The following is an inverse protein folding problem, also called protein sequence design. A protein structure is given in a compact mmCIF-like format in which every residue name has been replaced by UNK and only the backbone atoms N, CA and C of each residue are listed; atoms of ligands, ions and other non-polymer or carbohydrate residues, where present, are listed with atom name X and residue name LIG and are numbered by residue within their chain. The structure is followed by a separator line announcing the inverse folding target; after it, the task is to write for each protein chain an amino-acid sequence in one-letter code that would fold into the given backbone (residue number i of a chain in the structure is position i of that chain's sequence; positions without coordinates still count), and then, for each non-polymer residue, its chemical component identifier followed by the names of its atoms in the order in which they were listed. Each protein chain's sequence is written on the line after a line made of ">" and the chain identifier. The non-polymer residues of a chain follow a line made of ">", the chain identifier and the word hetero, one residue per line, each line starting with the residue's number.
data_IF_072445394909
#
_entry.id   IF_072445394909
#
_cell.length_a   1.000
_cell.length_b   1.000
_cell.length_c   1.000
_cell.angle_alpha   90.00
_cell.angle_beta   90.00
_cell.angle_gamma   90.00
#
_symmetry.space_group_name_H-M   'P 1'
#
loop_
_entity.id
_entity.type
_entity.pdbx_description
1 polymer ?
#
# COMPACT_ATOMS: atom_id res chain seq x y z
N UNK A 1 31.86 -24.91 9.27
CA UNK A 1 33.11 -25.41 9.38
C UNK A 1 33.99 -24.30 9.62
N UNK A 2 34.64 -24.38 10.81
CA UNK A 2 35.70 -23.01 11.37
C UNK A 2 36.93 -23.24 10.57
N UNK A 3 37.58 -22.23 9.99
CA UNK A 3 38.96 -22.18 9.67
C UNK A 3 39.54 -21.43 10.91
N UNK A 4 40.26 -22.63 11.12
CA UNK A 4 41.29 -22.16 12.36
C UNK A 4 42.53 -22.58 12.62
N UNK A 5 42.88 -21.38 11.51
CA UNK A 5 44.28 -20.96 11.19
C UNK A 5 44.87 -22.17 10.10
N UNK A 6 44.43 -22.09 8.88
CA UNK A 6 44.27 -23.22 7.99
C UNK A 6 44.63 -24.73 8.16
N UNK A 7 43.32 -24.96 9.89
CA UNK A 7 43.13 -26.28 9.77
C UNK A 7 41.83 -26.25 9.64
N UNK A 8 40.85 -27.09 8.39
CA UNK A 8 39.49 -27.11 8.83
C UNK A 8 39.40 -28.15 10.41
N UNK A 9 37.73 -27.85 10.98
CA UNK A 9 37.34 -28.19 11.79
C UNK A 9 35.78 -28.60 11.93
N UNK A 10 35.03 -29.70 12.07
CA UNK A 10 33.78 -29.79 11.81
C UNK A 10 33.40 -30.10 12.94
N UNK A 11 32.22 -28.87 13.53
CA UNK A 11 31.55 -29.30 14.81
C UNK A 11 30.15 -29.59 13.95
N UNK A 12 29.73 -30.38 15.04
CA UNK A 12 28.49 -31.33 14.94
C UNK A 12 27.64 -30.91 16.67
N UNK A 13 26.73 -30.47 16.77
CA UNK A 13 25.64 -30.42 17.44
C UNK A 13 24.31 -30.72 17.55
N UNK A 14 23.97 -31.63 18.53
CA UNK A 14 22.94 -32.44 18.57
C UNK A 14 21.64 -31.52 19.59
N UNK A 15 20.51 -31.89 19.51
CA UNK A 15 19.18 -31.24 20.37
C UNK A 15 20.19 -31.54 22.05
N UNK A 16 20.78 -32.78 22.01
CA UNK A 16 21.44 -32.89 23.53
C UNK A 16 22.16 -32.02 23.87
N UNK A 17 23.09 -31.63 22.80
CA UNK A 17 24.22 -30.64 23.27
C UNK A 17 24.60 -29.21 23.61
N UNK A 18 22.95 -28.87 23.53
CA UNK A 18 22.75 -27.69 23.46
C UNK A 18 21.61 -27.21 24.72
N UNK A 19 21.44 -26.62 25.96
CA UNK A 19 20.88 -26.18 26.53
C UNK A 19 19.85 -24.91 26.40
N UNK A 20 18.87 -24.67 25.80
CA UNK A 20 18.34 -23.30 25.52
C UNK A 20 17.89 -22.66 26.52
N UNK A 21 18.69 -21.58 26.56
CA UNK A 21 18.17 -20.73 28.31
C UNK A 21 16.69 -20.14 28.37
N UNK A 22 16.35 -20.26 29.05
CA UNK A 22 15.09 -19.77 28.92
C UNK A 22 14.45 -18.41 28.68
N UNK A 23 14.15 -18.42 27.37
CA UNK A 23 13.77 -17.53 26.61
C UNK A 23 12.20 -17.44 26.80
N UNK A 24 11.73 -16.32 26.74
CA UNK A 24 10.40 -16.16 27.08
C UNK A 24 9.82 -16.53 25.21
N UNK A 25 9.03 -16.94 24.69
CA UNK A 25 8.55 -17.45 23.67
C UNK A 25 8.16 -15.89 22.71
N UNK A 26 8.70 -15.30 22.13
CA UNK A 26 8.77 -14.13 21.45
C UNK A 26 7.30 -14.44 20.54
N UNK A 27 6.79 -13.39 20.92
CA UNK A 27 5.22 -14.05 20.39
C UNK A 27 5.25 -13.24 18.26
N UNK A 28 5.89 -12.81 17.86
CA UNK A 28 6.02 -12.53 16.62
C UNK A 28 7.86 -12.54 16.70
N UNK A 29 8.08 -13.29 15.66
CA UNK A 29 9.47 -12.97 15.23
C UNK A 29 10.17 -11.38 15.03
N UNK A 30 11.30 -11.51 15.40
CA UNK A 30 12.04 -10.06 14.96
C UNK A 30 12.02 -9.44 13.96
N UNK A 31 12.32 -8.31 13.16
CA UNK A 31 13.10 -8.30 11.70
C UNK A 31 14.21 -8.54 11.93
N UNK A 32 14.68 -9.26 10.75
CA UNK A 32 16.30 -9.60 10.68
C UNK A 32 16.74 -8.38 10.44
N UNK A 33 16.77 -7.21 9.81
CA UNK A 33 17.35 -6.50 10.41
C UNK A 33 16.49 -5.00 10.36
N UNK A 34 17.09 -3.87 10.53
CA UNK A 34 16.80 -2.27 11.12
C UNK A 34 15.69 -2.17 9.54
N UNK A 35 16.36 -2.37 8.37
CA UNK A 35 15.92 -1.79 7.11
C UNK A 35 14.89 -2.34 6.63
N UNK A 36 14.42 -3.54 7.17
CA UNK A 36 13.06 -4.36 6.62
C UNK A 36 11.99 -3.58 7.99
N UNK A 37 12.51 -3.48 9.12
CA UNK A 37 11.60 -2.68 10.20
C UNK A 37 11.24 -1.26 9.62
N UNK A 38 12.15 -0.73 9.42
CA UNK A 38 11.81 0.56 8.94
C UNK A 38 11.14 0.84 8.01
N UNK A 39 11.65 0.13 6.79
CA UNK A 39 10.65 0.26 5.14
C UNK A 39 8.92 -0.13 6.16
N UNK A 40 8.87 -1.28 6.44
CA UNK A 40 7.81 -2.15 7.19
C UNK A 40 6.23 -1.12 7.70
N UNK A 41 7.51 -0.38 8.40
CA UNK A 41 6.60 0.35 9.56
C UNK A 41 6.28 1.90 8.32
N UNK A 42 7.32 2.28 7.77
CA UNK A 42 7.05 3.46 6.71
C UNK A 42 5.71 3.19 5.89
N UNK A 43 5.82 1.82 5.18
CA UNK A 43 5.05 1.36 4.26
C UNK A 43 3.58 1.22 4.69
N UNK A 44 3.67 0.55 5.62
CA UNK A 44 1.83 0.43 6.59
C UNK A 44 1.31 2.10 6.73
N UNK A 45 2.32 2.77 7.11
CA UNK A 45 1.81 4.35 7.25
C UNK A 45 0.87 4.66 5.92
N UNK A 46 0.84 4.51 4.85
CA UNK A 46 0.56 4.90 3.70
C UNK A 46 -0.79 4.43 3.20
N UNK A 47 -1.34 3.51 3.28
CA UNK A 47 -3.07 2.67 3.54
C UNK A 47 -3.08 2.66 2.20
N UNK A 48 -2.43 2.04 1.26
CA UNK A 48 -2.43 1.90 0.03
C UNK A 48 -3.40 0.60 -0.16
N UNK A 49 -3.76 0.12 -1.76
CA UNK A 49 -4.29 -1.03 -1.88
C UNK A 49 -3.83 -2.33 -2.18
N UNK A 50 -2.23 -2.48 -1.53
CA UNK A 50 -1.68 -3.01 -1.26
C UNK A 50 -1.11 -3.85 0.43
N UNK A 51 -1.09 -4.84 0.61
CA UNK A 51 -1.19 -5.58 1.78
C UNK A 51 -0.03 -6.09 1.79
N UNK A 52 1.02 -5.63 2.97
CA UNK A 52 2.18 -5.71 3.02
C UNK A 52 2.16 -7.34 4.22
N UNK A 53 2.57 -8.19 3.70
CA UNK A 53 2.80 -9.80 4.50
C UNK A 53 4.42 -9.73 4.48
N UNK A 54 4.85 -10.66 5.70
CA UNK A 54 6.15 -10.19 6.65
C UNK A 54 6.56 -12.38 6.42
N UNK A 55 7.60 -12.31 5.99
CA UNK A 55 7.95 -13.72 5.69
C UNK A 55 6.97 -14.74 5.26
N UNK A 56 6.25 -14.36 3.61
CA UNK A 56 5.67 -15.48 3.22
C UNK A 56 5.64 -16.79 2.57
N UNK A 57 5.36 -17.23 2.17
CA UNK A 57 5.69 -18.41 1.77
C UNK A 57 6.72 -18.54 0.80
N UNK A 58 7.30 -20.31 1.42
CA UNK A 58 8.59 -20.30 0.89
C UNK A 58 8.71 -20.52 -1.10
N UNK A 59 9.50 -19.84 -1.80
CA UNK A 59 9.49 -20.27 -3.09
C UNK A 59 10.57 -21.27 -3.48
N UNK A 60 10.05 -22.35 -4.38
CA UNK A 60 10.66 -23.23 -4.70
C UNK A 60 11.85 -22.98 -6.14
N UNK A 61 13.43 -22.96 -6.00
CA UNK A 61 14.59 -22.93 -6.78
C UNK A 61 14.89 -23.87 -7.12
N UNK A 62 14.46 -24.65 -7.81
CA UNK A 62 15.02 -25.74 -8.91
C UNK A 62 15.28 -26.93 -6.97
N UNK A 63 16.21 -26.99 -6.91
CA UNK A 63 17.07 -28.07 -5.93
C UNK A 63 16.86 -27.02 -4.13
N UNK A 64 16.86 -26.22 -4.21
CA UNK A 64 16.67 -25.00 -2.97
C UNK A 64 15.51 -24.37 -3.26
N UNK A 65 15.23 -23.44 -1.78
CA UNK A 65 13.93 -22.97 -1.08
C UNK A 65 14.85 -21.27 -0.84
N UNK A 66 14.17 -20.46 -1.51
CA UNK A 66 14.17 -19.20 -1.14
C UNK A 66 12.69 -18.53 0.04
N UNK A 67 13.16 -18.06 0.95
CA UNK A 67 12.13 -17.20 1.39
C UNK A 67 12.25 -15.74 1.11
N UNK A 68 11.75 -15.24 0.81
CA UNK A 68 11.48 -13.86 0.55
C UNK A 68 11.17 -12.76 1.95
N UNK A 69 11.44 -11.82 2.00
CA UNK A 69 11.42 -10.66 3.55
C UNK A 69 10.13 -10.41 3.47
N UNK A 70 9.40 -10.40 2.18
CA UNK A 70 7.96 -9.66 1.99
C UNK A 70 7.32 -10.11 0.81
N UNK A 71 6.04 -10.07 1.26
CA UNK A 71 5.09 -10.02 -0.18
C UNK A 71 4.56 -9.04 -0.29
N UNK A 72 3.65 -7.93 -1.55
CA UNK A 72 2.58 -7.40 -1.73
C UNK A 72 1.80 -8.14 -2.28
N UNK A 73 0.47 -7.64 -1.52
CA UNK A 73 -0.72 -8.82 -2.08
C UNK A 73 -1.38 -7.27 -2.98
N UNK A 74 -1.87 -7.44 -3.91
CA UNK A 74 -3.17 -6.17 -4.29
C UNK A 74 -4.31 -6.81 -3.93
N UNK A 75 -5.28 -5.75 -2.97
CA UNK A 75 -6.86 -5.66 -2.70
C UNK A 75 -7.34 -6.60 -3.38
N UNK A 76 -7.01 -5.38 -4.86
CA UNK A 76 -8.16 -6.34 -5.59
C UNK A 76 -8.19 -7.26 -6.65
N UNK A 77 -7.15 -7.76 -6.50
CA UNK A 77 -6.69 -9.09 -7.99
C UNK A 77 -6.02 -10.08 -7.05
N UNK A 78 -5.92 -10.87 -7.52
CA UNK A 78 -5.64 -12.47 -6.81
C UNK A 78 -3.39 -12.45 -7.60
N UNK A 79 -3.01 -11.11 -7.43
CA UNK A 79 -1.92 -11.00 -7.84
C UNK A 79 -0.79 -10.61 -6.49
N UNK A 80 0.42 -10.91 -6.30
CA UNK A 80 1.05 -11.15 -5.35
C UNK A 80 2.68 -11.36 -5.88
N UNK A 81 3.20 -10.09 -5.35
CA UNK A 81 4.67 -9.17 -5.56
C UNK A 81 5.35 -9.85 -4.87
N UNK A 82 6.64 -10.62 -4.84
CA UNK A 82 7.65 -11.21 -4.01
C UNK A 82 8.50 -9.80 -3.96
N UNK A 83 9.19 -9.22 -2.19
CA UNK A 83 10.03 -8.52 -2.07
C UNK A 83 11.28 -9.17 -1.48
N UNK A 84 12.26 -8.61 -1.83
CA UNK A 84 13.49 -9.37 -1.25
C UNK A 84 14.25 -7.76 -0.60
N UNK A 85 14.93 -7.94 0.38
CA UNK A 85 15.68 -6.49 1.05
C UNK A 85 17.42 -7.19 0.95
N UNK A 86 18.05 -6.89 -0.17
CA UNK A 86 19.60 -6.97 -0.27
C UNK A 86 20.52 -6.30 0.66
N UNK A 87 20.84 -6.22 1.34
CA UNK A 87 21.73 -5.35 2.35
C UNK A 87 23.38 -5.94 2.43
N UNK A 88 24.08 -6.07 3.86
CA UNK A 88 25.31 -6.11 3.79
C UNK A 88 25.66 -7.29 3.63
N UNK A 89 25.86 -8.21 2.74
CA UNK A 89 26.23 -9.56 2.19
C UNK A 89 27.86 -9.61 1.27
N UNK A 90 28.57 -10.74 1.94
CA UNK A 90 30.09 -10.77 0.94
C UNK A 90 29.49 -11.22 -0.21
N UNK A 91 30.29 -11.03 -1.00
CA UNK A 91 30.24 -10.91 -2.42
C UNK A 91 29.80 -12.72 -2.86
N UNK A 92 30.59 -13.40 -2.03
CA UNK A 92 30.26 -15.08 -2.71
C UNK A 92 28.77 -15.60 -2.13
N UNK A 93 28.04 -14.76 -1.20
CA UNK A 93 26.62 -15.41 -0.54
C UNK A 93 25.67 -14.17 -1.57
N UNK A 94 26.16 -12.91 -2.06
CA UNK A 94 25.73 -12.18 -3.15
C UNK A 94 25.08 -13.28 -4.65
N UNK A 95 26.36 -13.86 -5.03
CA UNK A 95 26.05 -14.61 -5.86
C UNK A 95 25.56 -15.46 -6.31
N UNK A 96 25.73 -16.48 -4.64
CA UNK A 96 24.29 -17.60 -4.44
C UNK A 96 22.93 -17.34 -4.40
N UNK A 97 22.80 -16.19 -3.68
CA UNK A 97 21.23 -15.55 -3.84
C UNK A 97 21.21 -15.40 -5.04
N UNK A 98 22.15 -14.63 -6.16
CA UNK A 98 21.60 -13.99 -7.17
C UNK A 98 21.11 -15.24 -8.06
N UNK A 99 22.11 -16.49 -7.76
CA UNK A 99 21.85 -17.88 -8.41
C UNK A 99 20.50 -18.89 -8.51
N UNK A 100 20.20 -18.27 -7.10
CA UNK A 100 18.60 -18.69 -6.65
C UNK A 100 17.20 -17.77 -7.03
N UNK A 101 17.91 -17.06 -7.44
CA UNK A 101 16.68 -15.89 -7.82
C UNK A 101 16.76 -15.96 -9.44
N UNK A 102 18.01 -16.17 -10.04
CA UNK A 102 17.82 -16.75 -11.42
C UNK A 102 17.00 -18.17 -12.07
N UNK A 103 16.86 -18.74 -10.36
CA UNK A 103 16.07 -20.35 -10.75
C UNK A 103 15.10 -20.02 -10.10
N UNK A 104 14.05 -19.06 -9.78
CA UNK A 104 12.80 -18.79 -9.49
C UNK A 104 12.02 -18.57 -10.78
N UNK A 105 10.92 -19.20 -11.46
CA UNK A 105 10.67 -19.68 -12.25
C UNK A 105 8.81 -19.03 -11.52
N UNK A 106 8.42 -18.44 -12.85
CA UNK A 106 6.80 -18.50 -12.58
C UNK A 106 6.31 -17.25 -11.73
N UNK A 107 6.80 -16.26 -11.05
CA UNK A 107 7.03 -15.36 -9.81
C UNK A 107 7.36 -13.92 -10.41
N UNK A 108 6.27 -13.18 -9.77
CA UNK A 108 7.01 -11.35 -9.75
C UNK A 108 7.74 -11.21 -8.55
N UNK A 109 8.62 -10.67 -8.71
CA UNK A 109 10.28 -10.36 -7.88
C UNK A 109 10.21 -8.80 -8.00
N UNK A 110 10.36 -8.01 -7.11
CA UNK A 110 11.38 -7.19 -6.74
C UNK A 110 12.44 -7.32 -5.89
N UNK A 111 13.79 -6.42 -5.97
CA UNK A 111 14.73 -6.52 -4.82
C UNK A 111 15.31 -5.75 -4.95
N UNK A 112 15.28 -4.86 -3.14
CA UNK A 112 16.00 -3.73 -2.68
C UNK A 112 17.41 -4.21 -2.90
N UNK A 113 18.54 -3.49 -3.68
CA UNK A 113 19.74 -3.78 -3.58
C UNK A 113 20.35 -2.23 -2.69
N UNK A 114 20.97 -2.51 -1.53
CA UNK A 114 21.97 -1.89 -1.30
C UNK A 114 23.50 -1.31 -2.31
N UNK A 115 23.18 0.07 -2.47
CA UNK A 115 23.99 0.47 -3.57
C UNK A 115 25.84 0.13 -3.21
N UNK A 116 26.42 -0.16 -2.03
CA UNK A 116 27.96 -0.83 -1.55
C UNK A 116 28.02 -2.24 -2.37
N UNK A 117 27.17 -2.65 -2.51
CA UNK A 117 27.41 -4.26 -3.71
C UNK A 117 27.68 -4.29 -4.98
N UNK A 118 27.05 -3.03 -5.13
CA UNK A 118 27.73 -3.05 -7.08
C UNK A 118 27.08 -4.22 -7.87
N UNK A 119 26.01 -4.74 -7.44
CA UNK A 119 25.48 -6.22 -8.29
C UNK A 119 24.58 -5.78 -8.87
N UNK A 120 23.89 -4.58 -8.70
CA UNK A 120 22.43 -3.74 -9.20
C UNK A 120 22.17 -4.10 -10.63
N UNK A 121 23.01 -3.85 -11.29
CA UNK A 121 23.16 -4.02 -12.79
C UNK A 121 22.84 -5.65 -13.49
N UNK A 122 23.42 -6.93 -12.30
CA UNK A 122 23.27 -8.23 -12.77
C UNK A 122 22.48 -8.51 -12.56
N UNK A 123 21.55 -8.31 -11.12
CA UNK A 123 20.04 -8.45 -10.92
C UNK A 123 19.35 -8.17 -11.67
N UNK A 124 19.32 -6.82 -12.64
CA UNK A 124 18.21 -6.04 -13.54
C UNK A 124 18.28 -7.05 -14.76
N UNK A 125 19.58 -7.39 -15.19
CA UNK A 125 19.95 -8.44 -16.70
C UNK A 125 19.01 -9.70 -15.96
N UNK A 126 18.86 -10.17 -14.80
CA UNK A 126 17.76 -11.58 -14.94
C UNK A 126 16.04 -11.90 -14.90
N UNK A 127 15.94 -10.25 -15.67
CA UNK A 127 14.68 -9.63 -16.26
C UNK A 127 13.44 -9.71 -14.30
N UNK A 128 14.42 -9.34 -13.51
CA UNK A 128 13.64 -9.13 -11.87
C UNK A 128 13.67 -7.29 -11.84
N UNK A 129 12.87 -6.84 -11.16
CA UNK A 129 12.75 -5.67 -10.87
C UNK A 129 13.87 -5.45 -9.90
N UNK A 130 14.07 -4.38 -10.07
CA UNK A 130 15.76 -4.00 -8.51
C UNK A 130 15.58 -1.97 -8.58
N UNK A 131 15.14 -2.12 -7.21
CA UNK A 131 15.46 -0.45 -6.75
C UNK A 131 16.63 -0.87 -5.64
N UNK A 132 17.30 -0.21 -6.17
CA UNK A 132 19.33 0.30 -5.40
C UNK A 132 18.64 1.94 -3.87
N UNK A 133 18.88 0.67 -2.66
CA UNK A 133 19.27 2.35 -2.15
C UNK A 133 20.33 2.03 -1.09
N UNK A 134 20.07 3.34 -0.29
CA UNK A 134 21.44 3.53 0.37
C UNK A 134 21.31 3.38 2.22
N UNK A 135 21.94 3.05 2.79
CA UNK A 135 21.28 2.99 4.54
C UNK A 135 19.47 2.31 4.26
N UNK A 136 18.57 3.19 4.03
CA UNK A 136 16.65 2.98 3.96
C UNK A 136 16.71 2.81 2.36
N UNK A 137 15.59 1.72 2.67
CA UNK A 137 15.13 1.55 1.06
C UNK A 137 13.54 2.72 1.22
N UNK A 138 14.14 3.57 0.05
CA UNK A 138 13.13 4.43 -0.15
C UNK A 138 11.51 3.54 -0.49
N UNK A 139 10.39 3.83 0.25
CA UNK A 139 9.39 3.40 -0.11
C UNK A 139 8.76 4.03 -1.41
N UNK A 140 9.05 5.23 -1.70
CA UNK A 140 8.70 6.19 -2.97
C UNK A 140 9.17 4.91 -4.43
N UNK A 141 9.81 4.60 -3.99
CA UNK A 141 10.72 3.75 -5.20
C UNK A 141 9.88 2.49 -5.55
N UNK A 142 9.81 1.47 -4.29
CA UNK A 142 9.08 0.79 -4.08
C UNK A 142 7.18 1.06 -4.81
N UNK A 143 6.47 2.00 -4.46
CA UNK A 143 5.40 2.27 -4.51
C UNK A 143 5.49 2.54 -6.04
N UNK A 144 6.78 3.41 -6.83
CA UNK A 144 6.29 3.57 -8.52
C UNK A 144 6.31 2.26 -9.34
N UNK A 145 6.84 1.07 -8.97
CA UNK A 145 6.55 -0.33 -9.19
C UNK A 145 5.40 -0.83 -8.85
N UNK A 146 4.95 -0.89 -7.99
CA UNK A 146 3.36 -1.37 -7.96
C UNK A 146 2.50 -0.37 -8.69
N UNK A 147 2.49 0.79 -8.85
CA UNK A 147 2.13 1.53 -9.40
C UNK A 147 1.71 0.92 -11.33
N UNK A 148 3.06 0.33 -11.25
CA UNK A 148 2.65 0.30 -12.88
C UNK A 148 1.94 -1.08 -13.28
N UNK A 149 1.81 -2.07 -12.13
CA UNK A 149 1.48 -3.02 -12.13
C UNK A 149 -0.04 -3.15 -11.89
N UNK A 150 -0.22 -2.14 -10.63
CA UNK A 150 -2.01 -1.61 -10.25
C UNK A 150 -2.36 -0.83 -11.20
N UNK A 151 -1.25 0.06 -11.89
CA UNK A 151 -2.60 0.56 -13.68
C UNK A 151 -3.10 -0.60 -14.43
N UNK A 152 -2.14 -1.88 -14.39
CA UNK A 152 -3.03 -2.84 -15.68
C UNK A 152 -4.04 -3.40 -14.98
N UNK A 153 -4.24 -3.35 -13.84
CA UNK A 153 -5.08 -4.21 -13.13
C UNK A 153 -6.69 -3.34 -13.31
N UNK A 154 -6.40 -2.56 -12.69
CA UNK A 154 -7.19 -0.95 -12.98
C UNK A 154 -7.56 -1.02 -14.39
N UNK A 155 -6.91 -0.92 -15.24
CA UNK A 155 -7.42 -0.48 -16.64
C UNK A 155 -8.18 -1.87 -17.00
N UNK A 156 -7.86 -3.20 -16.29
CA UNK A 156 -8.72 -4.07 -16.71
C UNK A 156 -9.74 -4.34 -16.36
N UNK A 157 -10.04 -3.99 -14.77
CA UNK A 157 -11.14 -3.74 -13.44
C UNK A 157 -12.33 -2.73 -14.38
N UNK A 158 -11.87 -1.40 -14.62
CA UNK A 158 -12.12 -0.22 -15.57
C UNK A 158 -13.03 -0.83 -17.15
N UNK A 159 -12.37 -1.59 -17.14
CA UNK A 159 -12.95 -2.73 -19.05
C UNK A 159 -13.71 -3.48 -18.70
N UNK A 160 -13.74 -4.17 -17.76
CA UNK A 160 -15.32 -4.93 -17.59
C UNK A 160 -16.33 -4.18 -16.92
N UNK A 161 -16.14 -2.95 -16.50
CA UNK A 161 -17.38 -2.23 -16.32
C UNK A 161 -18.31 -1.22 -17.14
N UNK A 162 -19.03 -0.82 -17.18
CA UNK A 162 -19.86 -0.18 -18.05
C UNK A 162 -19.74 0.83 -17.71
N UNK A 163 -19.54 2.17 -19.08
CA UNK A 163 -19.47 3.05 -19.22
C UNK A 163 -19.88 3.75 -17.92
N UNK A 164 -21.37 3.89 -17.78
CA UNK A 164 -22.08 4.56 -16.90
C UNK A 164 -22.10 3.84 -15.88
N UNK A 165 -22.47 4.74 -14.56
CA UNK A 165 -22.87 3.89 -13.18
C UNK A 165 -23.98 4.87 -12.68
N UNK A 166 -24.96 4.08 -12.09
CA UNK A 166 -25.85 4.68 -11.61
C UNK A 166 -26.06 4.15 -10.33
N UNK A 167 -25.81 4.49 -9.08
CA UNK A 167 -25.47 3.69 -8.12
C UNK A 167 -27.13 3.92 -7.28
N UNK A 168 -27.82 3.35 -6.53
CA UNK A 168 -29.14 3.30 -5.94
C UNK A 168 -29.16 4.38 -4.89
N UNK A 169 -27.89 4.56 -4.29
CA UNK A 169 -28.19 5.27 -3.00
C UNK A 169 -27.98 6.91 -3.35
N UNK A 170 -28.51 7.52 -2.32
CA UNK A 170 -28.93 9.28 -2.40
C UNK A 170 -27.49 9.94 -2.17
N UNK A 171 -26.70 9.17 -1.17
CA UNK A 171 -25.30 9.56 -1.08
C UNK A 171 -24.35 8.33 -1.24
N UNK A 172 -23.01 7.99 -1.83
CA UNK A 172 -22.30 6.85 -1.72
C UNK A 172 -20.70 7.28 -2.03
N UNK A 173 -19.70 7.06 -0.78
CA UNK A 173 -18.47 7.10 -1.41
C UNK A 173 -18.03 6.51 -2.60
N UNK A 174 -17.24 6.92 -3.22
CA UNK A 174 -16.43 6.09 -4.65
C UNK A 174 -15.43 4.92 -3.83
N UNK A 175 -15.07 4.76 -2.73
CA UNK A 175 -14.46 3.74 -2.18
C UNK A 175 -15.26 2.86 -1.87
N UNK A 176 -16.71 2.88 -1.05
CA UNK A 176 -17.84 2.26 -0.99
C UNK A 176 -18.19 1.90 -2.41
N UNK A 177 -18.31 2.52 -3.56
CA UNK A 177 -18.95 2.00 -4.45
C UNK A 177 -18.29 1.40 -5.51
N UNK A 178 -16.37 1.23 -4.93
CA UNK A 178 -15.51 0.74 -5.82
C UNK A 178 -15.65 -0.95 -4.79
N UNK A 179 -15.43 -0.73 -3.91
CA UNK A 179 -15.73 -2.05 -2.61
C UNK A 179 -16.88 -2.84 -3.13
N UNK A 180 -18.16 -2.40 -3.39
CA UNK A 180 -19.36 -2.77 -3.60
C UNK A 180 -19.29 -3.70 -4.90
N UNK A 181 -17.94 -3.47 -6.05
CA UNK A 181 -17.76 -3.94 -7.45
C UNK A 181 -16.59 -4.93 -7.18
N UNK A 182 -15.78 -4.74 -6.02
CA UNK A 182 -14.36 -5.66 -5.63
C UNK A 182 -13.46 -4.62 -7.08
N UNK A 183 -13.29 -3.50 -6.93
CA UNK A 183 -12.07 -3.12 -7.81
C UNK A 183 -11.94 -2.04 -7.01
N UNK A 184 -10.54 -1.60 -7.30
CA UNK A 184 -10.02 0.12 -6.59
C UNK A 184 -10.55 1.26 -7.34
N UNK A 185 -10.91 2.49 -6.13
CA UNK A 185 -11.50 3.32 -6.86
C UNK A 185 -10.67 4.46 -8.17
N UNK A 186 -9.79 3.93 -8.70
CA UNK A 186 -9.06 4.40 -9.71
C UNK A 186 -9.95 3.71 -10.99
N UNK A 187 -10.33 2.63 -10.85
CA UNK A 187 -10.77 1.42 -11.27
C UNK A 187 -12.64 2.45 -12.05
N UNK A 188 -13.03 2.71 -11.44
CA UNK A 188 -14.16 3.89 -11.49
C UNK A 188 -14.24 5.44 -11.50
N UNK A 189 -12.91 5.95 -11.41
CA UNK A 189 -13.12 7.36 -11.54
C UNK A 189 -13.30 8.23 -12.88
N UNK A 190 -13.10 7.69 -13.70
CA UNK A 190 -13.20 7.76 -15.12
C UNK A 190 -14.57 7.06 -16.11
N UNK A 191 -15.11 7.05 -15.01
CA UNK A 191 -16.88 6.39 -15.04
C UNK A 191 -17.97 7.56 -15.03
N UNK A 192 -18.75 7.72 -15.86
CA UNK A 192 -19.66 8.45 -15.67
C UNK A 192 -20.93 7.91 -14.61
N UNK A 193 -21.28 9.34 -13.87
CA UNK A 193 -22.65 8.95 -13.07
C UNK A 193 -23.68 10.26 -13.19
N UNK A 194 -24.65 9.47 -14.22
CA UNK A 194 -25.61 10.55 -14.70
C UNK A 194 -26.67 10.63 -13.41
N UNK A 195 -26.56 10.02 -12.86
CA UNK A 195 -27.76 10.54 -11.30
C UNK A 195 -27.28 11.19 -10.36
N UNK A 196 -25.69 11.36 -10.04
CA UNK A 196 -25.35 12.05 -9.13
C UNK A 196 -24.03 13.14 -9.30
N UNK A 197 -23.98 14.12 -9.03
CA UNK A 197 -23.20 14.91 -8.54
C UNK A 197 -21.28 14.87 -7.99
N UNK A 198 -20.41 14.34 -8.34
CA UNK A 198 -18.97 14.06 -7.83
C UNK A 198 -18.65 15.34 -6.43
N UNK A 199 -19.07 15.17 -5.45
CA UNK A 199 -18.63 16.17 -4.16
C UNK A 199 -17.71 15.99 -3.55
N UNK A 200 -16.58 16.01 -3.63
CA UNK A 200 -14.87 15.57 -3.07
C UNK A 200 -15.03 14.14 -3.83
N UNK A 201 -14.85 13.31 -3.14
CA UNK A 201 -14.95 11.53 -3.46
C UNK A 201 -16.19 10.99 -2.68
N UNK A 202 -17.19 11.73 -2.90
CA UNK A 202 -18.83 11.33 -2.31
C UNK A 202 -19.63 11.39 -3.85
N UNK A 203 -20.23 10.88 -4.14
CA UNK A 203 -21.24 10.91 -5.32
C UNK A 203 -22.89 11.21 -4.84
N UNK A 204 -23.25 12.47 -5.04
CA UNK A 204 -24.33 12.85 -4.59
C UNK A 204 -25.81 13.09 -4.89
N UNK A 205 -26.76 12.76 -5.16
CA UNK A 205 -27.93 13.04 -5.99
C UNK A 205 -28.14 14.56 -6.17
N UNK A 206 -28.40 15.51 -7.28
CA UNK A 206 -28.98 16.38 -7.36
C UNK A 206 -30.13 16.85 -6.59
N UNK A 207 -30.86 16.22 -5.61
CA UNK A 207 -32.02 16.38 -5.23
C UNK A 207 -31.34 16.89 -3.17
N UNK A 208 -30.53 15.75 -2.97
CA UNK A 208 -29.91 15.86 -1.93
C UNK A 208 -29.65 17.32 -1.62
N UNK A 209 -28.14 17.77 -2.68
CA UNK A 209 -27.67 18.80 -2.86
C UNK A 209 -29.09 20.06 -2.84
N UNK A 210 -29.64 19.98 -3.13
CA UNK A 210 -31.13 21.42 -3.33
C UNK A 210 -32.20 21.32 -1.91
N UNK A 211 -31.77 19.95 -1.10
CA UNK A 211 -31.72 19.73 -0.18
C UNK A 211 -31.31 20.50 1.08
N UNK A 212 -29.80 20.31 1.01
CA UNK A 212 -28.58 20.72 1.83
C UNK A 212 -28.95 22.29 1.51
N UNK A 213 -29.14 22.63 0.51
CA UNK A 213 -29.15 23.97 0.19
C UNK A 213 -30.15 24.95 1.17
N UNK A 214 -31.35 24.13 1.14
CA UNK A 214 -32.13 24.78 2.26
C UNK A 214 -31.84 24.65 3.68
N UNK A 215 -31.37 23.66 4.34
CA UNK A 215 -30.39 23.57 5.37
C UNK A 215 -29.67 24.20 5.81
N UNK A 216 -28.43 24.42 4.95
CA UNK A 216 -27.07 25.18 5.46
C UNK A 216 -27.52 26.62 5.05
N UNK A 217 -26.85 27.41 5.88
CA UNK A 217 -26.97 28.92 5.71
C UNK A 217 -25.68 29.51 6.35
N UNK A 218 -25.48 30.62 5.90
CA UNK A 218 -24.47 31.47 5.91
C UNK A 218 -24.29 32.22 7.74
N UNK A 219 -23.50 31.82 8.28
CA UNK A 219 -23.42 32.43 9.75
C UNK A 219 -24.08 30.61 10.81
N UNK A 220 -23.85 29.43 10.20
CA UNK A 220 -23.83 28.33 10.65
C UNK A 220 -22.36 28.06 11.48
N UNK A 221 -22.41 27.35 12.73
CA UNK A 221 -21.24 26.58 13.21
C UNK A 221 -20.75 25.87 11.62
N UNK A 222 -19.28 25.85 12.10
CA UNK A 222 -18.80 23.87 10.85
C UNK A 222 -19.48 23.03 11.39
N UNK A 223 -19.39 22.83 12.98
CA UNK A 223 -20.03 21.69 13.49
C UNK A 223 -21.47 20.94 13.46
N UNK A 224 -22.43 22.30 13.06
CA UNK A 224 -23.31 21.62 12.77
C UNK A 224 -23.67 21.36 11.75
N UNK A 225 -23.44 22.16 10.77
CA UNK A 225 -23.11 22.04 9.02
C UNK A 225 -22.72 20.38 9.07
N UNK A 226 -21.25 20.06 9.68
CA UNK A 226 -20.95 18.44 9.89
C UNK A 226 -22.09 18.07 10.02
N UNK A 227 -23.03 17.95 11.12
CA UNK A 227 -23.49 17.17 11.43
C UNK A 227 -24.85 17.06 10.29
N UNK A 228 -25.30 18.19 9.49
CA UNK A 228 -26.46 18.18 8.85
C UNK A 228 -26.00 17.39 7.45
N UNK A 229 -24.71 17.38 6.99
CA UNK A 229 -24.11 16.87 5.94
C UNK A 229 -23.76 14.86 6.69
N UNK A 230 -23.58 14.67 7.56
CA UNK A 230 -23.05 13.80 8.12
C UNK A 230 -24.67 12.94 8.30
N UNK A 231 -25.54 13.67 8.36
CA UNK A 231 -27.06 12.45 8.38
C UNK A 231 -27.48 12.42 7.06
N UNK A 232 -26.99 12.54 6.18
CA UNK A 232 -26.64 11.90 4.58
C UNK A 232 -26.10 11.33 4.22
N UNK A 233 -24.83 10.93 5.26
CA UNK A 233 -23.79 10.03 4.81
C UNK A 233 -22.58 11.06 3.29
N UNK A 234 -22.68 12.03 3.89
CA UNK A 234 -21.42 13.24 3.39
C UNK A 234 -20.54 13.83 4.18
N UNK A 235 -19.33 12.71 4.23
CA UNK A 235 -18.20 12.51 5.13
C UNK A 235 -17.08 14.36 4.98
N UNK A 236 -17.37 14.49 3.48
CA UNK A 236 -16.17 15.34 3.18
C UNK A 236 -16.97 17.27 2.93
N UNK A 237 -17.03 17.46 4.33
CA UNK A 237 -17.60 18.69 4.43
C UNK A 237 -17.08 20.01 3.80
N UNK A 238 -15.86 19.86 3.79
CA UNK A 238 -15.12 20.82 2.91
C UNK A 238 -15.34 20.93 1.68
N UNK A 239 -15.84 19.76 0.80
CA UNK A 239 -16.20 19.60 -0.70
C UNK A 239 -17.61 20.11 -0.92
N UNK A 240 -18.26 19.57 0.11
CA UNK A 240 -19.79 20.02 0.28
C UNK A 240 -20.12 21.38 0.71
N UNK A 241 -19.60 22.12 1.34
CA UNK A 241 -19.71 23.22 1.54
C UNK A 241 -19.29 24.07 0.44
N UNK A 242 -18.42 23.73 -0.16
CA UNK A 242 -16.97 24.68 -1.14
C UNK A 242 -18.18 24.55 -2.50
N UNK A 243 -19.05 23.20 -2.72
CA UNK A 243 -20.08 23.44 -3.60
C UNK A 243 -21.65 23.75 -3.49
N UNK A 244 -21.79 24.18 -2.11
CA UNK A 244 -23.28 24.91 -1.92
C UNK A 244 -22.64 26.12 -1.75
N UNK A 245 -21.25 26.73 -2.63
CA UNK A 245 -21.43 28.34 -2.48
C UNK A 245 -20.53 28.71 -0.67
N UNK A 246 -20.33 27.58 0.14
CA UNK A 246 -19.91 28.47 1.49
C UNK A 246 -18.36 28.16 1.43
N UNK A 247 -18.04 28.87 2.30
CA UNK A 247 -16.31 28.87 3.15
C UNK A 247 -16.35 28.87 4.58
N UNK A 248 -15.27 28.64 5.28
CA UNK A 248 -15.53 28.12 6.46
C UNK A 248 -14.58 29.48 7.03
N UNK A 249 -15.27 30.10 8.09
CA UNK A 249 -14.33 31.97 8.59
C UNK A 249 -13.97 30.75 9.81
N UNK A 250 -12.29 30.56 10.10
CA UNK A 250 -12.11 30.08 11.21
C UNK A 250 -11.68 30.95 12.36
N UNK A 251 -12.43 31.16 13.78
CA UNK A 251 -12.03 32.12 14.97
C UNK A 251 -11.25 31.35 15.69
N UNK A 252 -9.95 31.29 15.25
CA UNK A 252 -8.83 30.35 16.25
C UNK A 252 -9.10 28.94 15.97
N UNK A 253 -8.59 28.52 17.43
CA UNK A 253 -9.22 27.01 17.86
C UNK A 253 -10.39 27.07 18.23
N UNK A 254 -11.63 27.97 18.26
CA UNK A 254 -12.84 27.75 18.90
C UNK A 254 -13.57 26.79 17.70
N UNK A 255 -13.37 26.80 16.60
CA UNK A 255 -14.29 26.32 15.43
C UNK A 255 -14.76 27.49 14.63
N UNK A 256 -15.11 26.95 13.30
CA UNK A 256 -15.22 27.73 12.08
C UNK A 256 -16.60 27.90 11.88
N UNK A 257 -17.23 29.25 11.60
CA UNK A 257 -18.56 29.45 10.91
C UNK A 257 -18.82 30.06 9.19
N UNK A 258 -19.45 29.53 8.83
CA UNK A 258 -20.26 29.30 7.33
C UNK A 258 -19.93 30.92 6.47
N UNK A 259 -19.15 31.28 5.92
CA UNK A 259 -19.69 32.35 4.82
C UNK A 259 -20.02 32.33 3.22
N UNK A 260 -20.59 33.00 2.57
CA UNK A 260 -20.70 32.77 1.45
C UNK A 260 -19.29 32.75 0.79
N UNK A 261 -19.53 32.18 -0.37
CA UNK A 261 -17.89 32.07 -0.97
C UNK A 261 -18.33 33.41 -2.40
N UNK A 262 -17.84 34.37 -1.65
CA UNK A 262 -18.05 35.75 -2.22
C UNK A 262 -18.17 36.99 -1.98
N UNK A 263 -18.65 37.00 -0.37
CA UNK A 263 -18.90 37.67 0.60
C UNK A 263 -17.53 38.12 1.19
#
# INVERSE_FOLDING_TARGET
>A
RIDDRGRERTLRLGAGDVTVPGVEPVAEPDFDSGVEADFAGRFRALDLDWTLVREPEPLETGASVMIPDFAFDYDHADFRLFFEVMGFWTPEYVEKKLGQLADVEDVDLLVAVDESLGVGEAIAASDHRVVSYSGTVRVKDVVDVLREYEAEFVAAAAADLPDALSPDADAIRLADLAADRGVGVEAIAEKSFPDHELVGRTLVRPAVLEELADEIDAGMSLSAAEAVLDDRDIDDASAALSQLGYRVAWEGLGGGTLREKGA
#
